data_IF_311026016872
#
_entry.id   IF_311026016872
#
_cell.length_a   1.000
_cell.length_b   1.000
_cell.length_c   1.000
_cell.angle_alpha   90.00
_cell.angle_beta   90.00
_cell.angle_gamma   90.00
#
_symmetry.space_group_name_H-M   'P 1'
#
loop_
_entity.id
_entity.type
_entity.pdbx_description
1 polymer ?
#
# COMPACT_ATOMS: atom_id res chain seq x y z
N UNK A 1 -27.08 24.73 15.31
CA UNK A 1 -26.50 23.64 15.54
C UNK A 1 -26.30 22.73 13.97
N UNK A 2 -27.05 22.96 13.08
CA UNK A 2 -26.83 22.74 11.70
C UNK A 2 -25.31 23.28 11.12
N UNK A 3 -25.12 24.32 11.18
CA UNK A 3 -23.99 24.90 10.43
C UNK A 3 -22.33 24.41 11.21
N UNK A 4 -22.54 24.23 12.01
CA UNK A 4 -21.54 23.30 12.73
C UNK A 4 -21.11 22.36 12.49
N UNK A 5 -22.49 21.15 12.44
CA UNK A 5 -22.39 20.00 11.35
C UNK A 5 -21.66 20.03 9.79
N UNK A 6 -22.37 20.92 9.25
CA UNK A 6 -22.01 21.30 8.08
C UNK A 6 -20.32 21.46 7.96
N UNK A 7 -19.41 22.39 9.10
CA UNK A 7 -18.54 22.85 9.33
C UNK A 7 -17.23 21.87 9.39
N UNK A 8 -18.23 20.79 10.16
CA UNK A 8 -17.39 19.82 11.03
C UNK A 8 -17.40 18.52 9.90
N UNK A 9 -18.23 18.21 9.26
CA UNK A 9 -18.10 17.27 8.07
C UNK A 9 -17.22 18.05 6.69
N UNK A 10 -17.04 19.25 6.74
CA UNK A 10 -16.34 19.70 5.39
C UNK A 10 -14.82 19.64 6.02
N UNK A 11 -14.34 19.94 7.20
CA UNK A 11 -12.99 19.64 7.66
C UNK A 11 -12.53 18.21 7.91
N UNK A 12 -13.55 17.28 7.85
CA UNK A 12 -12.79 15.77 7.73
C UNK A 12 -12.74 15.48 6.37
N UNK A 13 -13.46 15.65 5.48
CA UNK A 13 -13.38 15.67 3.77
C UNK A 13 -11.65 15.99 3.55
N UNK A 14 -11.36 17.00 4.45
CA UNK A 14 -10.32 17.88 4.04
C UNK A 14 -9.18 16.98 4.78
N UNK A 15 -9.07 16.19 5.68
CA UNK A 15 -8.29 15.07 5.89
C UNK A 15 -8.55 13.78 5.63
N UNK A 16 -8.61 13.12 4.14
CA UNK A 16 -8.99 12.37 3.34
C UNK A 16 -7.57 12.04 2.63
N UNK A 17 -6.48 12.46 3.23
CA UNK A 17 -5.85 11.96 2.01
C UNK A 17 -6.28 10.64 0.92
N UNK A 18 -5.65 10.32 -0.13
CA UNK A 18 -6.07 9.51 -1.13
C UNK A 18 -4.37 8.57 0.04
N UNK A 19 -5.26 7.20 0.38
CA UNK A 19 -4.20 5.88 0.44
C UNK A 19 -4.04 5.53 -0.70
N UNK A 20 -2.61 5.81 -0.94
CA UNK A 20 -1.67 5.34 -2.62
C UNK A 20 -2.07 3.85 -1.44
N UNK A 21 -2.06 2.31 -2.35
CA UNK A 21 -1.94 1.22 -1.85
C UNK A 21 -0.97 0.66 -2.99
N UNK A 22 0.25 0.43 -1.39
CA UNK A 22 1.34 -0.10 -1.63
C UNK A 22 1.47 -1.61 -3.10
N UNK A 23 0.65 -1.46 -4.27
CA UNK A 23 0.71 -2.48 -5.33
C UNK A 23 1.75 -2.59 -6.20
N UNK A 24 3.16 -2.48 -5.49
CA UNK A 24 4.13 -2.68 -6.24
C UNK A 24 5.55 -3.63 -5.64
N UNK A 25 5.91 -4.51 -6.72
CA UNK A 25 7.16 -5.55 -6.27
C UNK A 25 8.32 -4.84 -6.26
N UNK A 26 9.69 -4.92 -5.55
CA UNK A 26 10.97 -4.56 -5.32
C UNK A 26 11.92 -5.55 -6.23
N UNK A 27 12.55 -4.49 -7.49
CA UNK A 27 13.69 -4.99 -7.50
C UNK A 27 14.94 -4.31 -6.96
N UNK A 28 16.04 -5.36 -7.20
CA UNK A 28 17.53 -4.90 -6.45
C UNK A 28 18.27 -4.52 -7.74
N UNK A 29 18.44 -3.22 -7.85
CA UNK A 29 19.86 -2.62 -8.93
C UNK A 29 20.46 -2.55 -8.62
N UNK A 30 21.57 -1.78 -9.09
CA UNK A 30 22.76 -1.30 -8.40
C UNK A 30 22.06 0.28 -8.35
N UNK A 31 22.35 0.85 -7.19
CA UNK A 31 21.63 2.18 -6.52
C UNK A 31 20.71 1.82 -5.59
N UNK A 32 20.03 0.55 -5.68
CA UNK A 32 18.74 0.19 -4.21
C UNK A 32 17.88 -0.45 -5.16
N UNK A 33 16.80 -0.25 -3.65
CA UNK A 33 15.59 -0.82 -4.15
C UNK A 33 14.37 -0.06 -5.13
N UNK A 34 14.23 -0.34 -5.96
CA UNK A 34 13.17 -0.02 -7.17
C UNK A 34 11.62 -0.56 -7.12
N UNK A 35 10.72 0.13 -7.12
CA UNK A 35 9.54 -0.62 -6.94
C UNK A 35 8.85 -0.79 -8.61
N UNK A 36 8.72 -1.88 -8.91
CA UNK A 36 7.88 -1.98 -9.79
C UNK A 36 6.76 -2.80 -10.07
N UNK A 37 5.79 -2.96 -11.17
CA UNK A 37 4.75 -3.44 -11.58
C UNK A 37 5.10 -4.67 -11.94
N UNK A 38 4.42 -5.90 -11.54
CA UNK A 38 4.82 -7.28 -11.87
C UNK A 38 3.38 -7.62 -12.97
N UNK A 39 2.92 -7.86 -14.05
CA UNK A 39 1.70 -7.99 -14.34
C UNK A 39 0.73 -9.55 -14.49
N UNK A 40 2.29 -11.09 -13.87
CA UNK A 40 1.98 -11.93 -13.23
C UNK A 40 1.72 -12.03 -12.01
N UNK A 41 1.88 -11.35 -11.45
CA UNK A 41 1.76 -11.05 -10.07
C UNK A 41 0.45 -10.44 -9.31
N UNK A 42 -0.33 -10.15 -9.31
CA UNK A 42 -1.83 -9.46 -8.86
C UNK A 42 -1.39 -9.29 -7.36
N UNK A 43 -1.57 -8.03 -6.66
CA UNK A 43 -1.94 -7.78 -5.33
C UNK A 43 -3.18 -7.92 -4.87
N UNK A 44 -3.26 -8.82 -3.97
CA UNK A 44 -5.30 -8.92 -4.09
C UNK A 44 -5.76 -7.90 -2.83
N UNK A 45 -4.94 -7.70 -1.73
CA UNK A 45 -5.49 -7.70 -0.67
C UNK A 45 -4.10 -7.07 0.21
N UNK A 46 -3.82 -5.63 0.67
CA UNK A 46 -3.15 -5.25 1.96
C UNK A 46 -4.15 -4.92 3.02
N UNK A 47 -3.43 -5.67 4.25
CA UNK A 47 -3.91 -5.39 5.68
C UNK A 47 -2.15 -4.73 6.31
N UNK A 48 -2.91 -3.42 6.10
CA UNK A 48 -1.55 -2.32 7.03
C UNK A 48 -1.89 -2.08 8.31
N UNK A 49 -1.12 -2.53 9.55
CA UNK A 49 -1.50 -2.05 10.68
C UNK A 49 -0.48 -1.51 11.75
N UNK A 50 -0.88 -0.23 11.83
CA UNK A 50 0.48 0.90 12.38
C UNK A 50 0.01 1.38 13.69
N UNK A 51 1.43 1.06 14.77
CA UNK A 51 0.90 1.47 16.45
C UNK A 51 2.35 1.80 16.70
N UNK A 52 2.62 2.60 18.04
CA UNK A 52 3.53 3.12 18.86
C UNK A 52 4.79 2.23 18.73
N UNK A 53 3.89 0.58 19.10
CA UNK A 53 5.02 -0.47 19.33
C UNK A 53 5.28 -1.56 17.81
N UNK A 54 4.27 -1.30 16.96
CA UNK A 54 4.55 -2.55 16.27
C UNK A 54 3.78 -2.05 14.76
N UNK A 55 4.93 -2.10 14.00
CA UNK A 55 4.24 -2.16 12.10
C UNK A 55 3.95 -3.49 11.82
N UNK A 56 2.79 -4.03 11.66
CA UNK A 56 2.11 -5.34 11.12
C UNK A 56 1.40 -4.93 9.47
N UNK A 57 2.37 -6.19 8.24
CA UNK A 57 1.67 -5.88 7.13
C UNK A 57 1.19 -7.53 6.61
N UNK A 58 -0.66 -7.46 6.39
CA UNK A 58 -0.66 -9.29 5.96
C UNK A 58 -0.83 -8.94 4.60
N UNK A 59 -0.84 -9.52 3.66
CA UNK A 59 -0.54 -9.45 1.91
C UNK A 59 -0.60 -11.02 1.65
N UNK A 60 -1.88 -10.83 0.57
CA UNK A 60 -2.63 -11.26 -0.47
C UNK A 60 -2.49 -11.31 -1.84
N UNK A 61 -1.34 -12.23 -2.36
CA UNK A 61 -0.62 -11.81 -3.60
C UNK A 61 -1.36 -13.70 -4.44
N UNK A 62 -1.36 -12.87 -5.71
CA UNK A 62 -2.18 -14.16 -6.75
C UNK A 62 -1.31 -14.07 -7.96
N UNK A 63 -0.36 -15.56 -8.00
CA UNK A 63 -0.12 -15.54 -9.42
C UNK A 63 -1.27 -15.71 -10.28
N UNK A 64 -1.10 -14.92 -11.59
CA UNK A 64 -1.88 -14.94 -12.72
C UNK A 64 -1.82 -15.88 -13.72
N UNK A 65 -0.26 -16.47 -14.03
CA UNK A 65 0.07 -16.83 -14.87
C UNK A 65 0.44 -18.43 -14.94
N UNK A 66 0.62 -19.18 -15.97
CA UNK A 66 0.78 -20.49 -15.51
C UNK A 66 1.97 -21.32 -15.52
N UNK A 67 2.83 -20.30 -15.07
CA UNK A 67 4.62 -20.19 -14.90
C UNK A 67 4.96 -20.05 -13.37
N UNK A 68 6.09 -20.56 -12.45
CA UNK A 68 6.33 -20.20 -11.32
C UNK A 68 6.67 -18.94 -11.42
N UNK A 69 6.60 -18.19 -10.83
CA UNK A 69 6.77 -16.65 -10.78
C UNK A 69 7.86 -16.62 -9.45
N UNK A 70 9.00 -15.47 -9.30
CA UNK A 70 9.86 -15.51 -8.34
C UNK A 70 10.06 -13.87 -8.37
N UNK A 71 9.02 -12.81 -7.26
CA UNK A 71 9.52 -11.71 -7.09
C UNK A 71 9.87 -11.35 -5.57
N UNK A 72 10.56 -10.03 -5.53
CA UNK A 72 10.69 -9.41 -4.06
C UNK A 72 9.68 -8.74 -3.69
N UNK A 73 9.35 -8.88 -2.68
CA UNK A 73 8.71 -7.91 -2.16
C UNK A 73 9.62 -7.14 -0.92
N UNK A 74 8.86 -5.42 -0.80
CA UNK A 74 9.03 -4.96 -0.20
C UNK A 74 7.96 -4.03 0.60
N UNK A 75 8.65 -3.26 1.85
CA UNK A 75 7.21 -2.77 2.28
C UNK A 75 8.36 -1.13 2.60
N UNK A 76 7.76 -0.06 1.77
CA UNK A 76 8.45 1.56 1.67
C UNK A 76 7.87 2.15 3.36
N UNK A 77 9.39 2.25 3.96
CA UNK A 77 9.40 3.49 5.09
C UNK A 77 9.14 4.89 4.47
N UNK A 78 7.82 5.43 5.18
CA UNK A 78 7.87 6.85 5.27
C UNK A 78 9.80 7.50 5.36
N UNK A 79 9.96 8.48 4.33
CA UNK A 79 11.28 9.28 4.55
C UNK A 79 11.34 10.58 5.35
#
# INVERSE_FOLDING_TARGET
MTRFAVLACALLGLAAAPAAANDSVAELRPGGLLFVTNDDVAMEREDLTISMDEVRVDYVFRNTSDNPVSVTVAFPMPV
#
